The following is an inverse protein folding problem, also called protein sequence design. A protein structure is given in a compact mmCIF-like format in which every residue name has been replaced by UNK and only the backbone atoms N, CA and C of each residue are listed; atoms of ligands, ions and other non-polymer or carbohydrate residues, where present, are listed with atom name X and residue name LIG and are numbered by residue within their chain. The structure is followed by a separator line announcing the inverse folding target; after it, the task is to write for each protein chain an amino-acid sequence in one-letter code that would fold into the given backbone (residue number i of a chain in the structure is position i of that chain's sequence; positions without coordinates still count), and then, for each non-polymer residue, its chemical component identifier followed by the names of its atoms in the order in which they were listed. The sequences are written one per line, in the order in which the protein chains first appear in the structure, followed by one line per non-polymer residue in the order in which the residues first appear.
data_IF_113976357652
#
_entry.id   IF_113976357652
#
_cell.length_a   1.000
_cell.length_b   1.000
_cell.length_c   1.000
_cell.angle_alpha   90.00
_cell.angle_beta   90.00
_cell.angle_gamma   90.00
#
_symmetry.space_group_name_H-M   'P 1'
#
loop_
_entity.id
_entity.type
_entity.pdbx_description
1 polymer ?
#
# COMPACT_ATOMS: atom_id res chain seq x y z
N UNK A 1 88.12 8.03 32.51
CA UNK A 1 87.31 6.38 33.38
C UNK A 1 85.98 6.60 32.55
N UNK A 2 85.41 6.74 31.40
CA UNK A 2 84.10 7.00 30.61
C UNK A 2 83.51 5.35 31.37
N UNK A 3 82.11 5.44 31.59
CA UNK A 3 81.24 4.36 32.66
C UNK A 3 80.75 4.29 30.80
N UNK A 4 80.55 2.96 30.08
CA UNK A 4 80.09 2.74 29.03
C UNK A 4 78.74 1.90 30.04
N UNK A 5 76.89 2.57 29.71
CA UNK A 5 76.18 1.82 29.74
C UNK A 5 75.78 1.42 29.10
N UNK A 6 75.88 -0.15 29.30
CA UNK A 6 74.93 -1.46 28.38
C UNK A 6 73.66 -1.15 28.73
N UNK A 7 73.16 -1.32 27.48
CA UNK A 7 71.62 -1.55 27.39
C UNK A 7 71.35 -2.96 26.84
N UNK A 8 70.21 -3.43 27.49
CA UNK A 8 70.02 -4.52 27.30
C UNK A 8 69.44 -4.92 25.84
N UNK A 9 69.23 -5.84 25.04
CA UNK A 9 68.43 -5.89 24.02
C UNK A 9 66.97 -6.49 24.39
N UNK A 10 66.19 -5.61 24.16
CA UNK A 10 64.66 -6.09 24.05
C UNK A 10 64.41 -7.20 22.78
N UNK A 11 63.98 -8.28 23.42
CA UNK A 11 63.48 -9.27 23.46
C UNK A 11 62.49 -8.67 22.33
N UNK A 12 62.05 -9.03 20.97
CA UNK A 12 60.87 -8.70 20.38
C UNK A 12 59.97 -10.14 20.73
N UNK A 13 59.27 -10.32 22.12
CA UNK A 13 58.05 -11.38 21.54
C UNK A 13 57.43 -11.28 19.85
N UNK A 14 57.64 -11.92 19.69
CA UNK A 14 56.66 -12.02 18.29
C UNK A 14 55.44 -12.52 18.69
N UNK A 15 54.27 -11.92 18.45
CA UNK A 15 52.78 -11.63 18.44
C UNK A 15 52.68 -12.17 17.21
N UNK A 16 52.30 -13.57 17.30
CA UNK A 16 52.21 -14.22 16.52
C UNK A 16 50.11 -14.53 16.61
N UNK A 17 49.74 -13.32 17.25
CA UNK A 17 48.57 -13.26 17.37
C UNK A 17 47.75 -13.42 16.32
N UNK A 18 47.54 -14.84 15.76
CA UNK A 18 46.90 -14.90 14.55
C UNK A 18 45.52 -14.35 14.44
N UNK A 19 45.61 -13.51 14.20
CA UNK A 19 44.02 -12.46 13.56
C UNK A 19 43.02 -13.68 13.33
N UNK A 20 41.92 -13.99 14.08
CA UNK A 20 41.44 -15.02 13.99
C UNK A 20 40.53 -13.73 12.70
N UNK A 21 40.45 -13.45 11.58
CA UNK A 21 39.34 -13.00 10.97
C UNK A 21 38.12 -13.39 11.58
N UNK A 22 37.31 -12.50 11.99
CA UNK A 22 35.84 -12.86 12.55
C UNK A 22 35.38 -12.90 11.21
N UNK A 23 34.74 -14.13 10.27
CA UNK A 23 34.11 -14.45 9.55
C UNK A 23 32.76 -13.47 9.93
N UNK A 24 32.68 -12.34 8.67
CA UNK A 24 31.31 -11.84 8.91
C UNK A 24 30.03 -12.18 8.65
N UNK A 25 28.85 -12.66 9.35
CA UNK A 25 28.02 -12.86 9.13
C UNK A 25 27.71 -13.00 7.70
N UNK A 26 27.35 -14.15 6.68
CA UNK A 26 26.97 -14.27 6.12
C UNK A 26 25.10 -13.68 5.86
N UNK A 27 25.08 -12.73 4.38
CA UNK A 27 23.70 -12.19 4.03
C UNK A 27 22.90 -12.96 3.81
N UNK A 28 21.50 -13.26 4.63
CA UNK A 28 20.85 -14.04 4.23
C UNK A 28 19.65 -13.92 3.22
N UNK A 29 20.18 -14.79 2.06
CA UNK A 29 19.05 -14.31 0.72
C UNK A 29 17.91 -14.89 0.51
N UNK A 30 16.68 -14.60 0.21
CA UNK A 30 15.87 -15.11 -0.39
C UNK A 30 15.59 -14.31 -1.73
N UNK A 31 15.29 -15.61 -2.55
CA UNK A 31 14.55 -15.14 -4.29
C UNK A 31 13.33 -15.37 -3.67
N UNK A 32 12.63 -14.23 -4.57
CA UNK A 32 11.46 -13.98 -5.07
C UNK A 32 10.74 -14.26 -6.81
N UNK A 33 10.33 -15.77 -6.57
CA UNK A 33 9.69 -15.76 -8.34
C UNK A 33 7.98 -15.50 -8.34
N UNK A 34 7.80 -15.00 -9.55
CA UNK A 34 6.39 -15.23 -10.11
C UNK A 34 6.13 -15.27 -11.32
N UNK A 35 5.50 -16.94 -11.03
CA UNK A 35 4.80 -17.60 -12.47
C UNK A 35 3.49 -17.57 -12.63
N UNK A 36 3.48 -17.51 -14.13
CA UNK A 36 2.36 -17.49 -14.80
C UNK A 36 1.46 -19.38 -15.25
N UNK A 37 0.86 -19.35 -15.08
CA UNK A 37 -0.30 -21.07 -14.68
C UNK A 37 -0.55 -21.79 -15.97
N UNK A 38 -0.52 -20.39 -17.11
CA UNK A 38 -1.13 -20.76 -18.76
C UNK A 38 -0.83 -21.94 -19.22
N UNK A 39 0.13 -22.78 -18.65
CA UNK A 39 0.55 -23.86 -20.02
C UNK A 39 1.70 -24.91 -19.29
N UNK A 40 1.55 -25.85 -19.71
CA UNK A 40 2.34 -27.18 -19.33
C UNK A 40 4.31 -26.67 -19.30
N UNK A 41 4.14 -26.16 -20.22
CA UNK A 41 5.78 -25.54 -20.81
C UNK A 41 6.25 -24.55 -19.40
N UNK A 42 5.45 -23.88 -18.32
CA UNK A 42 5.66 -22.90 -16.84
C UNK A 42 5.90 -23.87 -15.93
N UNK A 43 5.65 -25.16 -15.75
CA UNK A 43 6.26 -26.03 -14.73
C UNK A 43 7.51 -25.84 -15.07
N UNK A 44 7.95 -26.15 -16.06
CA UNK A 44 9.46 -26.48 -16.35
C UNK A 44 10.29 -25.04 -16.16
N UNK A 45 9.41 -23.91 -16.58
CA UNK A 45 9.76 -22.31 -16.01
C UNK A 45 10.16 -22.11 -14.72
N UNK A 46 9.05 -22.83 -13.88
CA UNK A 46 9.06 -22.88 -12.16
C UNK A 46 10.38 -23.01 -11.46
N UNK A 47 10.68 -24.92 -12.04
CA UNK A 47 11.65 -25.39 -11.74
C UNK A 47 13.06 -24.93 -11.79
N UNK A 48 13.29 -24.65 -13.17
CA UNK A 48 14.29 -23.35 -13.82
C UNK A 48 14.37 -22.65 -12.64
N UNK A 49 13.66 -21.58 -12.75
CA UNK A 49 13.61 -20.46 -11.65
C UNK A 49 14.29 -20.77 -10.35
N UNK A 50 13.60 -21.75 -10.06
CA UNK A 50 13.88 -22.24 -8.29
C UNK A 50 15.49 -22.76 -8.42
N UNK A 51 15.94 -23.36 -9.18
CA UNK A 51 17.44 -23.77 -9.60
C UNK A 51 18.51 -22.58 -10.08
N UNK A 52 17.93 -21.93 -10.60
CA UNK A 52 18.70 -20.37 -10.93
C UNK A 52 19.49 -19.95 -10.18
N UNK A 53 17.71 -19.23 -9.13
CA UNK A 53 18.56 -18.65 -7.97
C UNK A 53 18.86 -19.63 -6.73
N UNK A 54 18.73 -20.56 -6.21
CA UNK A 54 19.30 -21.44 -5.70
C UNK A 54 20.23 -21.61 -6.12
N UNK A 55 21.72 -21.83 -6.53
CA UNK A 55 22.62 -21.81 -7.37
C UNK A 55 23.31 -20.44 -7.28
N UNK A 56 22.59 -19.40 -7.95
CA UNK A 56 22.80 -18.09 -7.85
C UNK A 56 23.37 -17.88 -6.44
N UNK A 57 22.68 -18.06 -5.24
CA UNK A 57 22.65 -17.83 -4.31
C UNK A 57 23.85 -18.44 -3.69
N UNK A 58 23.38 -19.52 -3.76
CA UNK A 58 25.18 -20.49 -3.26
C UNK A 58 26.44 -20.44 -3.94
N UNK A 59 26.76 -19.83 -5.34
CA UNK A 59 27.90 -19.67 -5.25
C UNK A 59 28.47 -18.33 -5.05
N UNK A 60 27.85 -17.52 -4.15
CA UNK A 60 28.64 -16.28 -3.43
C UNK A 60 28.59 -16.78 -2.20
N UNK A 61 29.52 -16.26 -1.37
CA UNK A 61 30.67 -16.79 -0.72
C UNK A 61 29.94 -15.96 0.61
N UNK A 62 29.87 -15.02 0.15
CA UNK A 62 29.13 -13.95 1.25
C UNK A 62 27.58 -13.87 1.73
N UNK A 63 26.86 -15.06 0.86
CA UNK A 63 25.61 -15.07 0.75
C UNK A 63 25.20 -16.52 1.34
N UNK A 64 24.00 -16.62 2.20
CA UNK A 64 23.52 -17.68 2.98
C UNK A 64 21.89 -17.61 2.25
N UNK A 65 21.52 -19.29 1.99
CA UNK A 65 20.27 -19.56 1.26
C UNK A 65 19.31 -19.63 2.35
N UNK A 66 18.27 -18.42 2.13
CA UNK A 66 17.66 -17.99 2.85
C UNK A 66 15.73 -18.84 2.74
N UNK A 67 16.08 -19.41 1.47
CA UNK A 67 14.74 -19.90 0.53
C UNK A 67 14.17 -18.93 -0.47
N UNK A 68 13.35 -19.82 -1.68
CA UNK A 68 12.40 -19.35 -2.46
C UNK A 68 11.14 -18.98 -1.93
N UNK A 69 10.34 -17.88 -2.07
CA UNK A 69 8.91 -17.68 -2.13
C UNK A 69 8.67 -17.66 -3.61
N UNK A 70 7.52 -18.39 -4.29
CA UNK A 70 6.68 -18.65 -4.94
C UNK A 70 5.63 -18.45 -5.61
N UNK A 71 4.83 -17.50 -5.75
CA UNK A 71 3.39 -17.04 -6.33
C UNK A 71 3.35 -17.51 -7.58
N UNK A 72 2.04 -17.82 -7.81
CA UNK A 72 1.20 -18.20 -9.13
C UNK A 72 1.46 -16.90 -9.69
N UNK A 73 1.51 -16.55 -10.73
CA UNK A 73 1.43 -15.63 -11.57
C UNK A 73 -0.59 -15.33 -12.47
N UNK A 74 -0.89 -14.19 -11.42
CA UNK A 74 -1.97 -13.49 -12.02
C UNK A 74 -2.09 -13.43 -12.98
N UNK A 75 -3.68 -14.15 -13.93
CA UNK A 75 -4.23 -14.00 -15.08
C UNK A 75 -5.07 -12.56 -14.21
N UNK A 76 -5.41 -11.38 -15.31
CA UNK A 76 -6.13 -10.07 -14.86
C UNK A 76 -7.25 -10.48 -13.99
N UNK A 77 -7.86 -11.82 -13.66
CA UNK A 77 -9.34 -11.93 -13.04
C UNK A 77 -9.25 -12.70 -11.65
N UNK A 78 -8.12 -13.11 -11.42
CA UNK A 78 -8.26 -14.19 -10.28
C UNK A 78 -7.27 -13.30 -8.80
N UNK A 79 -7.97 -12.90 -8.09
CA UNK A 79 -7.78 -12.41 -6.90
C UNK A 79 -6.81 -13.24 -5.75
N UNK A 80 -6.12 -14.12 -6.30
CA UNK A 80 -5.27 -14.50 -5.63
C UNK A 80 -4.03 -14.12 -4.67
N UNK A 81 -4.69 -14.53 -3.43
CA UNK A 81 -3.48 -13.94 -2.46
C UNK A 81 -2.65 -14.55 -2.65
N UNK A 82 -1.06 -13.09 -2.88
CA UNK A 82 0.08 -13.15 -2.94
C UNK A 82 0.59 -14.38 -1.76
N UNK A 83 0.00 -15.09 -1.14
CA UNK A 83 0.53 -15.88 0.24
C UNK A 83 2.06 -16.04 0.29
N UNK A 84 2.60 -16.37 -0.69
CA UNK A 84 4.01 -16.59 -0.53
C UNK A 84 5.14 -15.31 -0.24
N UNK A 85 4.62 -14.54 -1.21
CA UNK A 85 5.20 -12.81 -1.10
C UNK A 85 5.12 -12.27 0.58
N UNK A 86 3.58 -12.31 1.23
CA UNK A 86 3.16 -11.79 2.37
C UNK A 86 4.30 -13.07 3.42
N UNK A 87 4.44 -14.03 3.21
CA UNK A 87 5.30 -15.12 3.91
C UNK A 87 6.75 -14.47 4.32
N UNK A 88 7.24 -14.17 2.83
CA UNK A 88 8.52 -13.61 2.84
C UNK A 88 8.81 -12.32 3.54
N UNK A 89 7.56 -11.24 3.56
CA UNK A 89 7.53 -10.43 3.71
C UNK A 89 7.69 -10.07 5.49
N UNK A 90 6.61 -11.16 5.74
CA UNK A 90 7.37 -11.48 7.00
C UNK A 90 8.05 -12.24 8.05
N UNK A 91 8.54 -12.79 7.34
CA UNK A 91 9.92 -13.29 7.43
C UNK A 91 11.18 -11.84 7.46
N UNK A 92 10.46 -11.33 6.66
CA UNK A 92 11.72 -9.77 6.60
C UNK A 92 11.73 -9.31 7.70
N UNK A 93 10.26 -8.85 8.58
CA UNK A 93 9.75 -8.52 9.91
C UNK A 93 10.69 -9.40 10.79
N UNK A 94 10.71 -10.87 10.97
CA UNK A 94 11.14 -11.94 11.70
C UNK A 94 12.45 -11.48 11.77
N UNK A 95 12.85 -10.58 10.80
CA UNK A 95 14.59 -10.54 10.73
C UNK A 95 15.20 -12.02 10.40
N UNK A 96 14.63 -12.76 9.55
CA UNK A 96 15.25 -14.09 9.18
C UNK A 96 15.70 -13.78 7.67
N UNK A 97 15.57 -12.54 6.72
CA UNK A 97 15.92 -12.34 5.50
C UNK A 97 16.76 -11.19 5.59
N UNK A 98 18.01 -10.90 5.27
CA UNK A 98 18.42 -9.76 5.17
C UNK A 98 18.90 -9.00 3.31
N UNK A 99 18.24 -10.11 2.76
CA UNK A 99 18.78 -9.56 1.41
C UNK A 99 17.36 -10.39 0.30
N UNK A 100 16.29 -9.64 -0.75
CA UNK A 100 15.74 -10.32 -1.39
C UNK A 100 16.35 -10.13 -3.06
N UNK A 101 16.29 -10.91 -3.54
CA UNK A 101 17.00 -10.82 -5.11
C UNK A 101 14.86 -11.11 -5.57
N UNK A 102 14.99 -10.44 -7.20
CA UNK A 102 13.62 -11.16 -7.84
C UNK A 102 14.40 -10.27 -9.30
N UNK A 103 13.57 -11.21 -10.44
CA UNK A 103 13.93 -11.25 -11.60
C UNK A 103 13.62 -9.49 -12.32
N UNK A 104 12.76 -9.04 -11.94
CA UNK A 104 12.54 -7.71 -12.45
C UNK A 104 11.15 -6.99 -11.26
N UNK A 105 11.15 -5.92 -11.29
CA UNK A 105 10.30 -4.70 -11.08
C UNK A 105 8.88 -5.72 -11.14
N UNK A 106 8.60 -5.39 -12.27
CA UNK A 106 6.54 -6.01 -13.25
C UNK A 106 6.74 -7.33 -11.88
N UNK A 107 7.55 -8.02 -11.78
CA UNK A 107 7.12 -9.55 -11.17
C UNK A 107 7.08 -9.13 -9.42
N UNK A 108 8.05 -8.36 -9.23
CA UNK A 108 7.80 -8.21 -7.17
C UNK A 108 6.61 -7.63 -7.07
N UNK A 109 5.94 -6.35 -8.04
CA UNK A 109 4.69 -6.00 -7.95
C UNK A 109 3.60 -5.87 -8.26
N UNK A 110 2.18 -5.89 -8.47
CA UNK A 110 1.24 -5.86 -9.50
C UNK A 110 0.92 -4.25 -9.97
N UNK A 111 1.01 -3.44 -9.31
CA UNK A 111 1.06 -2.24 -9.68
C UNK A 111 2.52 -1.23 -8.93
N UNK A 112 2.57 0.30 -9.28
CA UNK A 112 3.24 1.23 -8.98
C UNK A 112 3.43 1.65 -7.55
N UNK A 113 2.09 1.10 -7.22
CA UNK A 113 1.60 2.13 -5.55
C UNK A 113 2.12 0.92 -4.49
N UNK A 114 1.87 -0.37 -5.20
CA UNK A 114 1.87 -1.46 -3.98
C UNK A 114 3.59 -1.32 -4.27
N UNK A 115 4.24 -1.65 -5.32
CA UNK A 115 5.87 -1.57 -5.47
C UNK A 115 6.59 -1.01 -4.70
N UNK A 116 6.02 0.06 -4.65
CA UNK A 116 6.21 1.85 -4.02
C UNK A 116 6.79 1.20 -2.52
N UNK A 117 4.95 1.09 -2.10
CA UNK A 117 4.97 0.90 -0.39
C UNK A 117 5.95 -0.24 -0.41
N UNK A 118 6.22 -1.47 -0.75
CA UNK A 118 7.01 -2.74 0.20
C UNK A 118 8.15 -2.32 -0.31
N UNK A 119 9.00 -1.29 -1.55
CA UNK A 119 10.21 -0.96 -1.51
C UNK A 119 10.76 -0.13 -0.13
N UNK A 120 10.12 0.44 0.41
CA UNK A 120 9.72 1.78 1.45
C UNK A 120 10.08 0.80 2.69
N UNK A 121 8.93 -0.11 2.75
CA UNK A 121 9.11 -0.61 3.99
C UNK A 121 10.33 -1.97 3.98
N UNK A 122 10.72 -2.14 3.20
CA UNK A 122 11.79 -3.40 3.02
C UNK A 122 12.59 -2.06 3.33
N UNK A 123 12.92 -0.79 3.25
CA UNK A 123 14.49 0.17 3.05
C UNK A 123 14.32 0.90 4.23
N UNK A 124 13.18 1.20 5.18
CA UNK A 124 12.80 1.23 6.66
C UNK A 124 13.82 0.03 7.40
N UNK A 125 13.32 -1.35 7.08
CA UNK A 125 13.87 -2.72 7.50
C UNK A 125 15.44 -2.68 7.04
N UNK A 126 16.45 -1.76 6.16
CA UNK A 126 17.25 -2.10 5.87
C UNK A 126 17.70 -3.67 5.17
N UNK A 127 16.50 -3.75 4.22
CA UNK A 127 16.65 -5.36 3.62
C UNK A 127 16.53 -4.51 2.03
N UNK A 128 18.09 -4.71 1.43
CA UNK A 128 17.89 -4.64 -0.15
C UNK A 128 16.83 -5.73 -0.70
N UNK A 129 16.21 -5.24 -1.75
CA UNK A 129 15.40 -5.87 -3.12
C UNK A 129 16.64 -5.45 -4.15
N UNK A 130 16.98 -7.03 -4.69
CA UNK A 130 17.77 -6.33 -6.00
C UNK A 130 17.00 -6.82 -7.31
N UNK A 131 16.92 -5.66 -7.95
CA UNK A 131 16.16 -6.53 -9.48
C UNK A 131 17.09 -7.04 -10.28
N UNK A 132 17.27 -7.82 -10.53
CA UNK A 132 18.03 -8.64 -11.56
C UNK A 132 17.98 -8.37 -13.41
N UNK A 133 17.15 -7.96 -13.85
CA UNK A 133 16.72 -7.66 -14.98
C UNK A 133 17.43 -6.04 -15.23
N UNK A 134 16.95 -5.48 -14.30
CA UNK A 134 17.12 -3.78 -14.35
C UNK A 134 18.58 -3.66 -13.66
N UNK A 135 18.97 -4.67 -13.37
CA UNK A 135 20.54 -4.37 -12.57
C UNK A 135 20.66 -3.35 -11.24
N UNK A 136 19.16 -3.30 -11.06
CA UNK A 136 18.77 -1.67 -9.66
C UNK A 136 19.32 -2.71 -8.13
N UNK A 137 19.72 -2.30 -7.50
CA UNK A 137 19.61 -2.51 -5.82
C UNK A 137 18.84 -1.19 -5.32
N UNK A 138 17.62 -1.67 -4.61
CA UNK A 138 17.09 -0.64 -3.55
C UNK A 138 17.92 0.09 -2.94
N UNK A 139 18.65 -0.09 -2.57
CA UNK A 139 19.70 0.74 -1.48
C UNK A 139 20.98 1.27 -1.85
N UNK A 140 20.92 1.46 -3.62
CA UNK A 140 22.15 2.21 -3.95
C UNK A 140 21.61 3.24 -4.64
N UNK A 141 22.35 3.94 -5.51
CA UNK A 141 22.09 5.38 -6.30
C UNK A 141 20.52 5.67 -7.51
N UNK A 142 20.88 3.99 -7.79
CA UNK A 142 19.79 3.49 -9.12
C UNK A 142 18.61 3.14 -8.54
N UNK A 143 18.33 3.00 -7.06
CA UNK A 143 17.54 2.51 -6.21
C UNK A 143 16.52 4.05 -5.83
N UNK A 144 17.41 4.66 -5.39
CA UNK A 144 16.60 5.63 -4.69
C UNK A 144 16.06 6.62 -6.53
N UNK A 145 17.04 6.63 -7.15
CA UNK A 145 16.02 7.10 -8.77
C UNK A 145 14.74 6.57 -9.00
N UNK A 146 14.67 5.00 -8.90
CA UNK A 146 14.00 4.51 -9.07
C UNK A 146 12.69 4.23 -7.99
N UNK A 147 13.26 4.63 -6.93
CA UNK A 147 11.94 5.05 -6.11
C UNK A 147 10.98 6.30 -6.32
N UNK A 148 12.13 7.67 -6.81
CA UNK A 148 11.47 8.85 -7.07
C UNK A 148 10.94 8.49 -8.48
N UNK A 149 11.04 8.35 -9.11
CA UNK A 149 10.07 7.70 -10.41
C UNK A 149 9.02 7.13 -10.13
N UNK A 150 9.42 5.90 -9.13
CA UNK A 150 7.65 5.34 -9.21
C UNK A 150 6.95 6.08 -7.94
N UNK A 151 7.52 6.86 -7.21
CA UNK A 151 6.41 7.72 -6.77
C UNK A 151 5.65 8.96 -7.24
N UNK A 152 6.40 9.69 -8.86
CA UNK A 152 5.98 10.40 -9.03
C UNK A 152 4.86 9.84 -10.36
N UNK A 153 5.01 8.37 -10.56
CA UNK A 153 4.13 7.43 -11.64
C UNK A 153 3.00 7.76 -10.75
N UNK A 154 3.01 6.83 -9.52
CA UNK A 154 1.77 6.32 -8.22
C UNK A 154 1.18 8.08 -7.85
N UNK A 155 1.84 9.17 -8.05
CA UNK A 155 1.26 10.26 -7.78
C UNK A 155 -0.10 10.32 -9.08
N UNK A 156 0.65 10.29 -10.33
CA UNK A 156 -0.22 10.76 -11.51
C UNK A 156 -0.97 9.83 -11.99
N UNK A 157 -1.20 8.30 -11.73
CA UNK A 157 -2.07 7.57 -11.67
C UNK A 157 -3.20 7.93 -10.98
N UNK A 158 -2.92 8.10 -9.39
CA UNK A 158 -3.96 8.35 -8.83
C UNK A 158 -4.83 9.45 -8.87
N UNK A 159 -4.18 10.82 -9.59
CA UNK A 159 -4.80 11.98 -9.95
C UNK A 159 -5.80 11.71 -11.34
N UNK A 160 -4.94 10.67 -12.26
CA UNK A 160 -5.65 10.41 -13.30
C UNK A 160 -7.02 9.90 -13.21
N UNK A 161 -7.20 8.41 -11.71
CA UNK A 161 -8.25 7.76 -11.73
C UNK A 161 -9.31 8.94 -11.29
N UNK A 162 -9.06 9.51 -10.15
CA UNK A 162 -9.84 10.83 -9.97
C UNK A 162 -10.58 11.52 -10.57
N UNK A 163 -9.68 11.94 -11.19
CA UNK A 163 -10.52 12.79 -12.86
C UNK A 163 -11.50 11.66 -13.52
N UNK A 164 -10.90 10.56 -13.83
CA UNK A 164 -11.60 9.62 -14.39
C UNK A 164 -13.50 9.61 -13.36
N UNK A 165 -13.08 8.78 -12.55
CA UNK A 165 -14.35 8.73 -11.79
C UNK A 165 -14.88 10.37 -11.31
N UNK A 166 -14.16 11.40 -11.44
CA UNK A 166 -15.41 12.30 -11.80
C UNK A 166 -16.00 12.99 -13.12
N UNK A 167 -14.85 12.64 -14.42
CA UNK A 167 -15.82 12.49 -15.75
C UNK A 167 -16.67 11.72 -15.60
N UNK A 168 -16.73 10.09 -15.35
CA UNK A 168 -18.02 9.47 -15.23
C UNK A 168 -19.17 10.26 -14.59
N UNK A 169 -18.97 10.56 -13.60
CA UNK A 169 -19.87 11.24 -12.73
C UNK A 169 -20.58 12.33 -13.61
N UNK A 170 -20.03 13.08 -13.87
CA UNK A 170 -19.98 14.12 -14.79
C UNK A 170 -21.15 13.63 -15.77
N UNK A 171 -20.52 12.54 -16.68
CA UNK A 171 -21.29 12.13 -18.17
C UNK A 171 -22.98 11.56 -17.67
N UNK A 172 -22.73 10.66 -16.48
CA UNK A 172 -23.88 10.31 -16.13
C UNK A 172 -25.30 11.31 -15.91
N UNK A 173 -24.26 12.19 -15.18
CA UNK A 173 -25.75 13.13 -14.83
C UNK A 173 -26.05 13.94 -15.72
N UNK A 174 -25.37 14.51 -16.59
CA UNK A 174 -25.41 15.21 -18.34
C UNK A 174 -26.67 13.76 -18.89
N UNK A 175 -26.50 12.50 -18.75
CA UNK A 175 -27.53 11.66 -19.30
C UNK A 175 -28.72 11.26 -18.59
N UNK A 176 -29.04 12.19 -17.28
CA UNK A 176 -29.87 11.96 -16.34
C UNK A 176 -29.94 10.99 -15.29
N UNK A 177 -28.86 10.40 -15.42
CA UNK A 177 -28.25 9.10 -14.85
C UNK A 177 -27.80 9.52 -13.11
N UNK A 178 -29.18 10.06 -12.44
CA UNK A 178 -28.51 10.39 -11.35
C UNK A 178 -28.82 9.06 -9.96
N UNK A 179 -27.73 8.33 -9.75
CA UNK A 179 -27.66 7.59 -8.57
C UNK A 179 -27.54 8.21 -7.43
N UNK A 180 -28.18 8.54 -6.59
CA UNK A 180 -27.84 9.21 -5.32
C UNK A 180 -28.55 8.31 -4.50
N UNK A 181 -28.10 8.15 -2.96
CA UNK A 181 -28.14 7.78 -1.90
C UNK A 181 -29.54 8.36 -1.43
N UNK A 182 -30.36 7.47 -1.99
CA UNK A 182 -31.98 8.20 -1.30
C UNK A 182 -32.56 8.01 0.02
N UNK A 183 -31.50 6.96 0.75
CA UNK A 183 -32.11 6.97 2.56
C UNK A 183 -30.71 7.91 3.17
N UNK A 184 -30.05 8.79 2.03
CA UNK A 184 -29.75 9.68 3.38
C UNK A 184 -29.80 11.30 2.21
N UNK A 185 -30.67 11.54 1.35
CA UNK A 185 -31.43 12.33 0.41
C UNK A 185 -32.47 13.00 1.03
N UNK A 186 -32.42 13.65 2.48
CA UNK A 186 -33.86 13.72 3.03
C UNK A 186 -35.04 14.77 2.19
N UNK A 187 -36.04 14.09 2.01
CA UNK A 187 -36.79 14.97 1.20
C UNK A 187 -37.63 14.19 -0.56
N UNK A 188 -36.58 13.07 -0.35
CA UNK A 188 -36.51 12.49 -1.63
C UNK A 188 -36.43 11.38 -1.26
N UNK A 189 -37.59 10.21 -1.87
CA UNK A 189 -37.48 9.17 -2.20
C UNK A 189 -36.96 8.31 -4.17
N UNK A 190 -37.97 6.53 -4.15
CA UNK A 190 -37.36 6.48 -5.44
C UNK A 190 -39.14 5.85 -5.65
N UNK A 191 -39.37 6.26 -7.06
CA UNK A 191 -40.27 5.70 -7.69
C UNK A 191 -40.36 3.89 -7.78
N UNK A 192 -41.33 3.75 -8.23
CA UNK A 192 -41.07 2.20 -8.56
C UNK A 192 -40.30 1.98 -10.08
N UNK A 193 -39.65 2.84 -10.52
CA UNK A 193 -38.68 2.78 -11.91
C UNK A 193 -37.58 3.43 -11.76
N UNK A 194 -37.15 3.55 -9.97
CA UNK A 194 -35.99 3.94 -9.46
C UNK A 194 -35.32 5.43 -9.73
N UNK A 195 -36.72 6.13 -10.79
CA UNK A 195 -36.08 7.47 -10.67
C UNK A 195 -36.14 8.13 -8.89
N UNK A 196 -35.61 9.58 -8.89
CA UNK A 196 -35.89 10.35 -7.54
C UNK A 196 -37.42 11.01 -7.56
N UNK A 197 -38.11 11.16 -6.76
CA UNK A 197 -38.85 11.95 -6.46
C UNK A 197 -39.50 12.22 -5.18
N UNK A 198 -39.85 13.17 -4.85
CA UNK A 198 -40.60 13.85 -3.94
C UNK A 198 -40.97 13.06 -2.77
N UNK A 199 -40.18 12.74 -2.01
CA UNK A 199 -41.27 12.06 -0.54
C UNK A 199 -41.96 13.32 0.46
N UNK A 200 -43.36 13.04 0.48
CA UNK A 200 -44.38 14.26 0.32
C UNK A 200 -44.21 14.81 1.63
N UNK A 201 -43.75 13.95 2.75
CA UNK A 201 -43.59 13.67 4.68
C UNK A 201 -42.69 14.42 4.75
N UNK A 202 -41.46 14.33 3.90
CA UNK A 202 -40.67 14.30 4.15
C UNK A 202 -40.02 16.01 4.00
N UNK A 203 -40.80 16.32 2.49
CA UNK A 203 -41.05 17.54 1.79
C UNK A 203 -41.15 18.61 3.08
N UNK A 204 -42.10 18.57 3.87
CA UNK A 204 -43.29 19.25 4.65
C UNK A 204 -41.91 19.81 5.45
N UNK A 205 -41.13 19.00 6.31
CA UNK A 205 -40.10 19.09 6.99
C UNK A 205 -38.89 19.94 6.77
N UNK A 206 -38.57 19.85 5.34
CA UNK A 206 -37.47 20.26 4.14
C UNK A 206 -38.13 22.34 4.14
N UNK A 207 -39.48 21.86 3.99
CA UNK A 207 -39.74 23.58 3.99
C UNK A 207 -39.94 24.10 5.44
N UNK A 208 -40.17 23.57 6.67
CA UNK A 208 -40.40 23.80 7.70
C UNK A 208 -39.04 24.47 8.08
N UNK A 209 -37.61 23.81 7.99
CA UNK A 209 -36.30 23.96 8.15
C UNK A 209 -36.01 25.20 7.49
N UNK A 210 -36.58 25.42 6.20
CA UNK A 210 -35.90 26.00 5.22
C UNK A 210 -36.83 27.94 6.06
N UNK A 211 -37.91 27.88 6.38
CA UNK A 211 -39.12 28.75 6.88
C UNK A 211 -38.27 29.37 7.92
N UNK A 212 -38.12 27.98 8.91
CA UNK A 212 -37.41 28.64 10.30
C UNK A 212 -36.13 29.73 10.38
N UNK A 213 -35.16 28.77 9.36
CA UNK A 213 -34.13 29.08 9.21
C UNK A 213 -33.82 30.69 8.56
N UNK A 214 -34.85 30.95 7.77
CA UNK A 214 -35.58 32.22 7.37
C UNK A 214 -35.92 33.52 8.11
N UNK A 215 -36.43 32.99 8.77
CA UNK A 215 -37.17 33.29 9.87
C UNK A 215 -36.19 34.11 10.72
N UNK A 216 -34.96 33.52 10.83
CA UNK A 216 -33.82 33.77 11.77
C UNK A 216 -33.42 32.45 13.31
N UNK A 217 -34.22 31.61 13.57
CA UNK A 217 -34.11 31.14 14.12
C UNK A 217 -32.66 30.15 14.06
N UNK A 218 -31.70 29.37 14.93
CA UNK A 218 -30.46 29.18 14.62
C UNK A 218 -30.55 27.55 14.57
N UNK A 219 -29.70 26.85 13.63
CA UNK A 219 -29.98 25.47 13.38
C UNK A 219 -30.13 24.39 14.44
N UNK A 220 -29.43 24.84 15.87
CA UNK A 220 -29.86 24.46 17.32
C UNK A 220 -30.91 24.30 17.65
N UNK A 221 -31.79 25.34 17.56
CA UNK A 221 -33.17 25.60 18.14
C UNK A 221 -33.87 24.45 16.98
N UNK A 222 -33.98 24.74 15.56
CA UNK A 222 -34.38 24.33 14.39
C UNK A 222 -34.27 22.84 15.00
N UNK A 223 -33.22 21.84 15.12
CA UNK A 223 -33.29 21.05 15.88
C UNK A 223 -33.61 20.70 16.34
N UNK A 224 -34.02 21.38 17.82
CA UNK A 224 -34.74 20.74 19.20
C UNK A 224 -35.98 21.00 19.19
N UNK A 225 -36.33 21.84 18.19
CA UNK A 225 -37.69 21.81 17.46
C UNK A 225 -38.40 20.45 16.98
N UNK A 226 -37.90 20.32 15.90
CA UNK A 226 -37.90 18.68 15.36
C UNK A 226 -37.82 17.71 16.15
N UNK A 227 -37.14 17.93 17.23
CA UNK A 227 -36.79 16.31 18.46
C UNK A 227 -38.08 16.76 19.19
N UNK A 228 -38.31 18.23 19.38
CA UNK A 228 -39.59 18.32 20.48
C UNK A 228 -40.71 17.69 19.71
N UNK A 229 -40.97 17.73 18.37
CA UNK A 229 -41.92 17.47 17.27
C UNK A 229 -42.52 15.92 16.83
N UNK A 230 -41.24 15.32 17.52
CA UNK A 230 -40.88 13.90 17.41
C UNK A 230 -40.37 13.47 15.83
N UNK A 231 -40.12 14.71 15.21
CA UNK A 231 -39.92 14.18 13.81
C UNK A 231 -38.29 13.02 13.45
N UNK A 232 -38.49 12.30 12.95
CA UNK A 232 -37.79 11.36 12.98
C UNK A 232 -36.02 12.20 11.45
N UNK A 233 -35.45 11.76 11.67
CA UNK A 233 -34.16 12.53 10.29
C UNK A 233 -33.90 11.08 9.40
N UNK A 234 -33.82 11.24 7.87
CA UNK A 234 -33.65 10.28 7.03
C UNK A 234 -33.08 9.33 7.63
N UNK A 235 -32.17 9.17 8.61
CA UNK A 235 -31.47 7.59 8.88
C UNK A 235 -32.68 6.76 9.77
N UNK A 236 -33.83 7.42 10.37
CA UNK A 236 -34.22 6.93 11.19
C UNK A 236 -34.04 7.28 12.93
N UNK A 237 -33.47 8.29 13.04
CA UNK A 237 -33.03 8.68 14.16
C UNK A 237 -33.51 9.59 14.37
N UNK A 238 -34.30 10.16 16.14
CA UNK A 238 -34.94 10.71 16.44
C UNK A 238 -33.77 12.19 17.16
N UNK A 239 -32.56 12.03 17.04
CA UNK A 239 -31.66 13.31 17.28
C UNK A 239 -31.26 13.75 16.14
N UNK A 240 -31.47 15.08 15.92
CA UNK A 240 -30.95 16.25 14.85
C UNK A 240 -29.49 16.82 15.24
N UNK A 241 -29.12 16.61 14.66
CA UNK A 241 -27.60 17.78 14.63
C UNK A 241 -27.26 18.87 13.71
N UNK A 242 -27.39 19.75 13.90
CA UNK A 242 -26.94 20.91 13.35
C UNK A 242 -26.16 20.82 12.19
N UNK A 243 -25.15 19.64 11.53
CA UNK A 243 -24.50 19.77 10.66
C UNK A 243 -25.47 18.63 9.92
N UNK A 244 -26.47 17.78 10.03
CA UNK A 244 -27.62 17.86 9.34
C UNK A 244 -28.35 18.49 8.88
N UNK A 245 -29.11 19.70 9.23
CA UNK A 245 -29.71 20.75 9.03
C UNK A 245 -28.82 21.94 8.08
N UNK A 246 -27.61 21.94 8.39
CA UNK A 246 -26.56 22.69 7.31
C UNK A 246 -26.33 21.84 6.11
N UNK A 247 -26.60 20.47 5.66
CA UNK A 247 -26.34 19.89 4.75
C UNK A 247 -27.87 19.82 3.95
N UNK A 248 -28.97 20.17 4.35
CA UNK A 248 -29.79 20.04 4.37
C UNK A 248 -30.31 21.23 3.36
N UNK A 249 -29.97 22.90 4.20
CA UNK A 249 -29.94 24.13 3.63
C UNK A 249 -28.64 24.21 2.71
N UNK A 250 -28.00 23.40 2.35
CA UNK A 250 -26.84 23.76 1.27
C UNK A 250 -27.31 22.98 -0.11
N UNK A 251 -28.15 21.47 0.04
CA UNK A 251 -28.50 21.07 -1.03
C UNK A 251 -29.87 22.17 -1.46
#
# INVERSE_FOLDING_TARGET
MGNVMLIPARRQVGNNARKQEEEKPKLRVAAYCCVSTDSDEQATSYEAQVEHYTEYIQKNPDWEFAGIYADDGISGTNTKKREEFNRMIDDCKAGNIDMIITKSISRFARNTLDCLKYIRQLKDMNIPVLFEKESINTMDAKGEVLITIMASLAQQESQSLSQNVKMGLQYRYQQGNVQINHNRFFGYTKDADGNLVIDPEQAETVKRIYREYLEGLSMDKIAVGLERDGILTGAGGKKWHTSTINKILRN
#
